data_IF_227994940705
#
_entry.id   IF_227994940705
#
_cell.length_a   1.000
_cell.length_b   1.000
_cell.length_c   1.000
_cell.angle_alpha   90.00
_cell.angle_beta   90.00
_cell.angle_gamma   90.00
#
_symmetry.space_group_name_H-M   'P 1'
#
loop_
_entity.id
_entity.type
_entity.pdbx_description
1 polymer ?
#
# COMPACT_ATOMS: atom_id res chain seq x y z
N UNK A 1 39.97 -29.70 -16.82
CA UNK A 1 39.06 -29.76 -15.60
C UNK A 1 38.47 -28.71 -15.46
N UNK A 2 39.35 -27.50 -14.78
CA UNK A 2 38.15 -26.49 -13.92
C UNK A 2 37.46 -25.68 -15.12
N UNK A 3 37.16 -25.43 -16.56
CA UNK A 3 36.94 -24.76 -17.30
C UNK A 3 35.23 -25.61 -17.59
N UNK A 4 35.09 -27.05 -17.64
CA UNK A 4 34.48 -27.89 -17.81
C UNK A 4 33.58 -27.93 -16.55
N UNK A 5 34.40 -27.69 -15.41
CA UNK A 5 33.46 -27.93 -14.06
C UNK A 5 32.69 -26.56 -14.32
N UNK A 6 33.11 -25.11 -14.32
CA UNK A 6 32.44 -24.21 -14.54
C UNK A 6 31.44 -23.86 -15.65
N UNK A 7 31.16 -24.55 -16.79
CA UNK A 7 30.39 -24.52 -17.77
C UNK A 7 29.55 -25.24 -16.89
N UNK A 8 29.55 -26.34 -16.10
CA UNK A 8 28.28 -27.22 -15.54
C UNK A 8 27.69 -26.54 -14.17
N UNK A 9 28.35 -26.04 -13.29
CA UNK A 9 28.22 -24.94 -12.07
C UNK A 9 27.00 -23.92 -13.03
N UNK A 10 27.38 -23.36 -14.08
CA UNK A 10 26.45 -22.43 -15.04
C UNK A 10 25.23 -22.93 -15.43
N UNK A 11 25.46 -24.03 -16.28
CA UNK A 11 24.34 -24.49 -16.98
C UNK A 11 23.18 -24.90 -15.66
N UNK A 12 23.93 -25.69 -14.26
CA UNK A 12 23.14 -25.99 -13.58
C UNK A 12 22.45 -24.60 -12.60
N UNK A 13 23.13 -23.55 -12.30
CA UNK A 13 22.27 -22.94 -11.61
C UNK A 13 21.41 -22.01 -12.61
N UNK A 14 21.11 -22.03 -14.09
CA UNK A 14 19.78 -21.62 -14.97
C UNK A 14 19.40 -22.62 -14.83
N UNK A 15 19.57 -24.57 -15.09
CA UNK A 15 18.64 -25.21 -15.51
C UNK A 15 17.96 -25.47 -13.77
N UNK A 16 18.32 -25.35 -12.85
CA UNK A 16 17.46 -25.81 -11.24
C UNK A 16 16.19 -24.53 -11.29
N UNK A 17 16.56 -23.21 -11.34
CA UNK A 17 15.08 -22.46 -11.45
C UNK A 17 13.99 -22.88 -12.21
N UNK A 18 14.25 -23.41 -13.57
CA UNK A 18 13.81 -24.09 -14.57
C UNK A 18 12.75 -25.18 -14.23
N UNK A 19 13.31 -25.61 -13.68
CA UNK A 19 12.90 -27.05 -13.07
C UNK A 19 11.88 -27.12 -12.04
N UNK A 20 11.85 -26.01 -11.16
CA UNK A 20 10.90 -25.72 -9.91
C UNK A 20 9.96 -25.46 -10.86
N UNK A 21 8.80 -26.08 -10.56
CA UNK A 21 7.45 -25.88 -10.98
C UNK A 21 6.25 -25.12 -10.16
N UNK A 22 5.72 -24.31 -10.88
CA UNK A 22 4.81 -23.64 -10.75
C UNK A 22 4.13 -23.44 -9.35
N UNK A 23 3.47 -24.33 -9.20
CA UNK A 23 3.08 -25.17 -7.79
C UNK A 23 3.68 -25.64 -6.46
N UNK A 24 5.15 -25.25 -6.59
CA UNK A 24 5.96 -24.65 -5.34
C UNK A 24 6.28 -23.74 -5.15
N UNK A 25 5.32 -22.78 -6.16
CA UNK A 25 5.59 -21.11 -5.14
C UNK A 25 4.05 -20.72 -4.54
N UNK A 26 4.68 -20.42 -3.37
CA UNK A 26 3.71 -19.93 -2.19
C UNK A 26 2.42 -19.12 -2.66
N UNK A 27 0.98 -19.57 -2.44
CA UNK A 27 0.08 -18.82 -2.93
C UNK A 27 0.58 -17.34 -3.39
N UNK A 28 0.09 -16.29 -3.81
CA UNK A 28 1.05 -14.84 -3.08
C UNK A 28 -0.41 -14.15 -1.78
N UNK A 29 -0.22 -13.99 -0.52
CA UNK A 29 -0.79 -13.90 0.37
C UNK A 29 -1.84 -12.31 -0.37
N UNK A 30 -2.82 -12.89 -0.25
CA UNK A 30 -4.41 -12.56 -0.05
C UNK A 30 -3.86 -10.92 -0.15
N UNK A 31 -4.56 -9.96 -0.82
CA UNK A 31 -4.20 -8.39 -0.45
C UNK A 31 -5.22 -8.35 0.79
N UNK A 32 -4.52 -7.73 1.52
CA UNK A 32 -5.40 -7.30 2.89
C UNK A 32 -6.66 -6.88 2.83
N UNK A 33 -7.81 -6.70 3.29
CA UNK A 33 -8.76 -6.15 2.88
C UNK A 33 -9.12 -4.46 3.17
N UNK A 34 -7.62 -4.20 4.51
CA UNK A 34 -7.96 -3.26 4.51
C UNK A 34 -6.86 -2.29 3.74
N UNK A 35 -5.59 -2.74 2.71
CA UNK A 35 -4.76 -1.96 2.00
C UNK A 35 -5.16 -0.83 1.23
N UNK A 36 -6.68 -0.79 0.44
CA UNK A 36 -7.27 -0.06 -0.33
C UNK A 36 -7.93 1.11 0.68
N UNK A 37 -7.74 1.05 1.83
CA UNK A 37 -8.44 1.97 3.11
C UNK A 37 -7.41 2.65 3.21
N UNK A 38 -6.49 2.32 3.44
CA UNK A 38 -4.75 2.61 4.38
C UNK A 38 -4.25 2.94 3.63
N UNK A 39 -3.82 3.23 1.76
CA UNK A 39 -3.88 4.26 0.50
C UNK A 39 -5.35 5.20 1.05
N UNK A 40 -5.98 5.22 0.85
CA UNK A 40 -6.96 6.15 0.62
C UNK A 40 -6.79 6.96 2.41
N UNK A 41 -7.10 6.32 3.32
CA UNK A 41 -6.06 7.39 4.30
C UNK A 41 -4.88 7.84 4.31
N UNK A 42 -3.78 7.35 3.68
CA UNK A 42 -2.81 8.25 3.16
C UNK A 42 -2.69 9.60 2.44
N UNK A 43 -3.63 9.05 1.41
CA UNK A 43 -3.87 10.61 0.54
C UNK A 43 -4.79 11.38 1.53
N UNK A 44 -5.63 11.47 2.56
CA UNK A 44 -5.98 12.01 3.26
C UNK A 44 -5.61 12.93 4.04
N UNK A 45 -4.11 12.27 4.31
CA UNK A 45 -3.29 12.78 5.32
C UNK A 45 -2.23 13.99 4.23
N UNK A 46 -2.29 13.70 2.98
CA UNK A 46 -1.24 14.40 2.16
C UNK A 46 -2.30 15.39 1.86
N UNK A 47 -3.28 15.51 1.31
CA UNK A 47 -4.46 16.45 1.42
C UNK A 47 -4.39 17.54 2.07
N UNK A 48 -4.63 16.92 3.82
CA UNK A 48 -4.63 17.77 4.95
C UNK A 48 -3.62 18.72 4.94
N UNK A 49 -2.49 17.88 4.71
CA UNK A 49 -0.65 18.67 4.50
C UNK A 49 -0.67 20.00 3.62
N UNK A 50 -1.23 19.15 2.42
CA UNK A 50 -0.87 20.52 1.34
C UNK A 50 -1.82 21.67 1.56
N UNK A 51 -3.34 21.27 1.63
CA UNK A 51 -4.66 22.37 2.31
C UNK A 51 -3.52 23.35 3.49
N UNK A 52 -2.96 23.15 4.44
CA UNK A 52 -2.18 23.73 5.36
C UNK A 52 -1.13 24.51 4.60
N UNK A 53 -0.52 24.10 3.58
CA UNK A 53 0.77 24.64 3.06
C UNK A 53 0.33 25.83 1.97
N UNK A 54 -1.19 25.17 1.30
CA UNK A 54 -1.64 26.30 0.35
C UNK A 54 -2.64 27.51 1.19
N UNK A 55 -2.71 27.32 2.21
CA UNK A 55 -3.41 28.38 3.41
C UNK A 55 -2.28 29.10 3.75
N UNK A 56 -1.24 28.26 4.18
CA UNK A 56 0.14 29.25 4.41
C UNK A 56 1.00 30.25 3.60
N UNK A 57 0.78 29.77 2.23
CA UNK A 57 1.03 30.71 1.00
C UNK A 57 0.18 31.51 1.19
N UNK A 58 -0.99 31.82 1.50
CA UNK A 58 -2.11 32.94 1.02
C UNK A 58 -3.06 32.64 -0.33
N UNK A 59 -3.25 31.38 -0.45
CA UNK A 59 -3.90 31.10 -1.73
C UNK A 59 -5.31 30.55 -1.25
N UNK A 60 -6.21 30.61 -0.46
CA UNK A 60 -6.83 30.52 0.12
C UNK A 60 -7.43 31.21 1.28
N UNK A 61 -8.57 31.48 1.21
CA UNK A 61 -9.18 31.94 2.72
C UNK A 61 -9.54 31.26 3.26
N UNK A 62 -9.74 31.99 4.55
CA UNK A 62 -10.02 31.68 6.21
C UNK A 62 -11.35 30.08 6.06
N UNK A 63 -12.76 31.06 5.42
CA UNK A 63 -13.57 30.19 5.35
C UNK A 63 -13.37 28.88 4.41
N UNK A 64 -12.77 29.21 3.25
CA UNK A 64 -12.16 27.78 1.88
C UNK A 64 -11.54 26.71 3.12
N UNK A 65 -10.76 27.40 3.79
CA UNK A 65 -9.88 26.54 4.79
C UNK A 65 -10.61 25.52 5.71
N UNK A 66 -10.93 26.34 6.18
CA UNK A 66 -11.79 25.50 7.53
C UNK A 66 -12.95 24.89 6.62
N UNK A 67 -13.44 24.73 5.62
CA UNK A 67 -14.56 24.14 4.69
C UNK A 67 -13.70 22.80 4.52
N UNK A 68 -12.49 22.98 3.44
CA UNK A 68 -12.29 21.95 3.11
C UNK A 68 -11.64 20.87 3.92
N UNK A 69 -11.06 21.66 5.28
CA UNK A 69 -10.48 20.92 6.22
C UNK A 69 -11.75 19.90 6.83
N UNK A 70 -12.68 20.54 7.28
CA UNK A 70 -13.99 19.58 7.56
C UNK A 70 -14.21 18.40 7.27
N UNK A 71 -14.66 18.36 5.67
CA UNK A 71 -14.51 17.31 4.83
C UNK A 71 -13.22 16.54 4.84
N UNK A 72 -12.42 16.87 4.63
CA UNK A 72 -10.83 15.78 4.85
C UNK A 72 -11.07 15.19 6.08
N UNK A 73 -11.79 15.73 6.80
CA UNK A 73 -11.59 15.08 8.57
C UNK A 73 -12.24 14.75 8.63
N UNK A 74 -14.09 14.27 7.88
CA UNK A 74 -14.81 13.42 8.00
C UNK A 74 -14.69 12.33 7.31
N UNK A 75 -14.08 12.97 5.81
CA UNK A 75 -13.24 11.33 5.11
C UNK A 75 -12.49 10.36 6.26
N UNK A 76 -11.70 11.60 5.99
CA UNK A 76 -10.69 10.79 8.11
C UNK A 76 -11.40 9.71 8.53
N UNK A 77 -12.11 10.05 9.04
CA UNK A 77 -13.15 9.19 10.48
C UNK A 77 -13.78 8.26 9.92
N UNK A 78 -14.56 8.52 8.24
CA UNK A 78 -15.47 7.36 7.96
C UNK A 78 -14.25 6.54 7.11
N UNK A 79 -13.23 6.99 6.87
CA UNK A 79 -12.32 5.53 6.29
C UNK A 79 -11.99 5.08 7.25
N UNK A 80 -11.47 5.36 8.72
CA UNK A 80 -10.95 4.83 9.79
C UNK A 80 -11.78 3.90 10.21
N UNK A 81 -13.25 4.62 10.52
CA UNK A 81 -14.29 3.31 10.94
C UNK A 81 -14.50 2.08 10.40
N UNK A 82 -14.15 2.27 8.59
CA UNK A 82 -14.27 1.47 7.52
C UNK A 82 -12.83 0.27 8.13
N UNK A 83 -12.28 0.40 8.37
CA UNK A 83 -10.70 -0.14 8.39
C UNK A 83 -10.63 -0.69 9.64
N UNK A 84 -11.57 -0.46 10.79
CA UNK A 84 -11.74 -0.65 12.02
C UNK A 84 -12.98 -1.80 11.94
N UNK A 85 -13.89 -1.86 11.13
CA UNK A 85 -15.15 -2.54 10.57
C UNK A 85 -14.89 -3.87 10.18
N UNK A 86 -13.62 -3.45 8.88
CA UNK A 86 -12.93 -4.61 8.51
C UNK A 86 -11.86 -5.85 9.08
N UNK A 87 -11.21 -4.86 9.94
CA UNK A 87 -10.02 -5.58 11.21
C UNK A 87 -11.13 -6.36 12.02
N UNK A 88 -12.37 -5.76 12.52
CA UNK A 88 -13.18 -6.77 13.56
C UNK A 88 -13.31 -7.81 12.56
N UNK A 89 -13.93 -7.65 11.35
CA UNK A 89 -14.03 -8.67 10.49
C UNK A 89 -13.71 -10.03 10.50
N UNK A 90 -12.46 -9.38 9.99
CA UNK A 90 -11.36 -10.55 9.56
C UNK A 90 -10.35 -11.30 10.89
N UNK A 91 -10.62 -10.60 12.29
CA UNK A 91 -10.45 -11.10 13.63
C UNK A 91 -11.56 -12.03 14.38
N UNK A 92 -12.61 -11.71 13.65
CA UNK A 92 -13.84 -12.54 14.01
C UNK A 92 -14.02 -13.79 13.34
N UNK A 93 -13.29 -14.10 12.30
CA UNK A 93 -13.16 -15.27 11.29
C UNK A 93 -12.26 -15.97 11.67
#
# INVERSE_FOLDING_TARGET
>A
MLIALGIVLVALAFAVPLLVRPSDIPPPEPPSPTRHLEERKATIYENLRDLQGEYHMGKLSDADYQTTKQELQRELAETMAKIEALTKKAGAA
#
